data_IF_347369868529
#
_entry.id   IF_347369868529
#
_cell.length_a   1.000
_cell.length_b   1.000
_cell.length_c   1.000
_cell.angle_alpha   90.00
_cell.angle_beta   90.00
_cell.angle_gamma   90.00
#
_symmetry.space_group_name_H-M   'P 1'
#
loop_
_entity.id
_entity.type
_entity.pdbx_description
1 polymer ?
#
# COMPACT_ATOMS: atom_id res chain seq x y z
N UNK A 1 7.59 -13.59 9.59
CA UNK A 1 6.74 -12.35 9.95
C UNK A 1 5.41 -13.47 10.08
N UNK A 2 5.03 -12.92 11.43
CA UNK A 2 3.28 -13.23 11.83
C UNK A 2 2.52 -12.46 11.16
N UNK A 3 1.03 -12.56 10.76
CA UNK A 3 0.37 -12.06 10.15
C UNK A 3 0.08 -10.26 10.85
N UNK A 4 0.44 -10.26 12.43
CA UNK A 4 0.43 -9.14 12.95
C UNK A 4 1.61 -8.21 12.19
N UNK A 5 2.49 -8.56 11.83
CA UNK A 5 3.99 -8.06 11.81
C UNK A 5 3.59 -7.19 10.42
N UNK A 6 2.45 -7.01 9.67
CA UNK A 6 1.79 -6.56 8.29
C UNK A 6 1.16 -5.80 8.26
N UNK A 7 1.51 -3.88 7.96
CA UNK A 7 0.98 -2.43 8.24
C UNK A 7 -0.14 -2.41 7.36
N UNK A 8 -0.26 -3.17 6.17
CA UNK A 8 -1.31 -2.48 5.00
C UNK A 8 -2.85 -3.56 5.52
N UNK A 9 -3.69 -3.11 5.37
CA UNK A 9 -4.91 -3.20 4.92
C UNK A 9 -5.73 -2.88 3.85
N UNK A 10 -5.53 -3.67 2.95
CA UNK A 10 -6.56 -3.18 1.55
C UNK A 10 -7.79 -3.42 1.34
N UNK A 11 -9.13 -2.47 1.55
CA UNK A 11 -10.38 -2.41 1.24
C UNK A 11 -10.69 -2.56 -0.47
N UNK A 12 -11.98 -3.17 -0.28
CA UNK A 12 -12.35 -3.42 -1.86
C UNK A 12 -12.85 -2.34 -2.71
N UNK A 13 -12.40 -0.91 -2.21
CA UNK A 13 -12.84 0.31 -2.56
C UNK A 13 -11.63 0.89 -3.31
N UNK A 14 -10.59 0.10 -3.17
CA UNK A 14 -9.35 0.84 -3.41
C UNK A 14 -8.22 1.28 -2.01
N UNK A 15 -9.30 1.75 -0.98
CA UNK A 15 -8.65 2.18 0.13
C UNK A 15 -7.57 1.22 0.68
N UNK A 16 -6.50 1.81 1.09
CA UNK A 16 -5.13 1.31 1.95
C UNK A 16 -4.99 1.74 3.24
N UNK A 17 -5.17 1.02 4.12
CA UNK A 17 -4.54 1.91 5.62
C UNK A 17 -3.71 1.00 5.73
N UNK A 18 -2.76 1.92 6.20
CA UNK A 18 -1.02 1.72 6.81
C UNK A 18 -0.59 1.85 8.38
N UNK A 19 -0.29 1.06 9.85
CA UNK A 19 -0.29 1.42 10.70
C UNK A 19 1.38 2.04 10.63
N UNK A 20 1.15 3.02 11.29
CA UNK A 20 2.22 3.74 11.53
C UNK A 20 3.15 3.13 12.93
N UNK A 21 2.43 3.15 13.54
CA UNK A 21 3.63 1.78 14.79
C UNK A 21 3.88 0.70 14.27
N UNK A 22 3.99 0.35 13.43
CA UNK A 22 4.47 -1.09 12.70
C UNK A 22 6.08 -0.79 12.38
N UNK A 23 6.88 -0.95 12.73
CA UNK A 23 8.39 -1.61 12.23
C UNK A 23 8.49 -1.36 11.07
N UNK A 24 7.44 -1.77 10.08
CA UNK A 24 7.97 -2.07 8.49
C UNK A 24 7.03 -0.92 7.94
N UNK A 25 6.49 0.33 8.96
CA UNK A 25 5.73 1.45 8.58
C UNK A 25 6.73 1.83 7.22
N UNK A 26 7.99 2.48 7.39
CA UNK A 26 8.46 3.02 6.38
C UNK A 26 8.70 2.17 4.97
N UNK A 27 9.29 1.22 5.08
CA UNK A 27 9.11 0.58 3.76
C UNK A 27 7.62 -0.31 3.23
N UNK A 28 6.82 -0.46 4.02
CA UNK A 28 5.27 -0.27 3.16
C UNK A 28 4.87 0.95 2.59
N UNK A 29 5.39 1.78 3.22
CA UNK A 29 4.86 3.36 2.42
C UNK A 29 5.88 3.12 1.34
N UNK A 30 6.44 3.19 1.57
CA UNK A 30 7.53 3.41 -0.40
C UNK A 30 6.77 2.34 -0.82
N UNK A 31 7.17 1.31 -0.48
CA UNK A 31 6.25 0.08 -1.73
C UNK A 31 5.15 0.76 -2.17
N UNK A 32 4.12 1.26 -1.70
CA UNK A 32 2.93 1.65 -2.54
C UNK A 32 2.62 2.86 -2.92
N UNK A 33 3.88 3.79 -2.70
CA UNK A 33 3.89 5.08 -3.16
C UNK A 33 3.77 5.67 -4.74
N UNK A 34 4.36 4.29 -5.37
CA UNK A 34 4.42 3.98 -6.59
C UNK A 34 2.90 4.25 -7.45
N UNK A 35 2.10 3.38 -6.63
CA UNK A 35 0.92 3.31 -7.34
C UNK A 35 -0.52 3.51 -6.68
N UNK A 36 -0.10 4.24 -5.53
CA UNK A 36 -1.25 4.65 -4.26
C UNK A 36 -1.22 6.03 -3.97
N UNK A 37 -2.18 7.06 -3.99
CA UNK A 37 -2.28 8.93 -3.47
C UNK A 37 -2.46 8.65 -2.01
N UNK A 38 -1.65 9.25 -1.84
CA UNK A 38 -2.13 9.97 0.13
C UNK A 38 -3.50 10.37 0.50
N UNK A 39 -4.47 10.30 0.87
CA UNK A 39 -5.35 10.74 1.63
C UNK A 39 -4.97 11.65 2.26
N UNK A 40 -4.75 10.82 3.65
CA UNK A 40 -4.60 11.36 5.06
C UNK A 40 -3.44 10.78 5.72
N UNK A 41 -2.88 11.30 6.85
CA UNK A 41 -1.54 10.78 7.53
C UNK A 41 -1.77 11.40 8.90
N UNK A 42 -3.03 10.60 9.47
CA UNK A 42 -2.91 10.83 10.96
C UNK A 42 -1.92 9.95 11.83
N UNK A 43 -1.78 10.77 13.45
CA UNK A 43 -1.09 9.83 14.18
C UNK A 43 -1.00 8.08 14.31
N UNK A 44 -2.02 7.43 13.64
CA UNK A 44 -1.97 6.11 14.14
C UNK A 44 -2.02 5.36 12.65
N UNK A 45 -3.14 5.84 11.93
CA UNK A 45 -3.34 5.06 10.42
C UNK A 45 -3.25 6.49 9.81
N UNK A 46 -2.37 6.04 8.86
CA UNK A 46 -2.26 6.67 6.98
C UNK A 46 -3.37 6.15 6.03
N UNK A 47 -4.07 7.36 5.52
CA UNK A 47 -4.84 6.17 4.27
C UNK A 47 -4.05 7.06 3.06
N UNK A 48 -4.05 5.63 1.94
CA UNK A 48 -4.01 6.00 0.57
C UNK A 48 -5.07 5.26 -0.19
N UNK A 49 -4.98 5.55 -1.47
CA UNK A 49 -5.89 5.48 -2.38
C UNK A 49 -5.51 4.94 -3.82
N UNK A 50 -5.63 3.55 -4.21
CA UNK A 50 -5.44 3.16 -5.55
C UNK A 50 -6.51 4.06 -6.03
N UNK A 51 -6.06 4.50 -7.47
CA UNK A 51 -6.96 5.19 -8.37
C UNK A 51 -6.92 4.53 -9.84
N UNK A 52 -7.58 5.13 -10.98
CA UNK A 52 -6.91 4.41 -12.32
C UNK A 52 -5.94 5.34 -12.52
N UNK A 53 -5.71 6.43 -12.17
CA UNK A 53 -4.87 7.52 -12.39
C UNK A 53 -3.35 7.24 -11.71
N UNK A 54 -3.56 6.59 -10.53
CA UNK A 54 -2.37 6.16 -9.88
C UNK A 54 -2.00 4.90 -10.47
N UNK A 55 -2.75 3.71 -10.79
CA UNK A 55 -2.13 3.01 -11.93
C UNK A 55 -1.66 3.33 -13.14
N UNK A 56 -2.29 3.97 -13.99
CA UNK A 56 -1.58 4.80 -15.06
C UNK A 56 -0.16 5.30 -14.79
N UNK A 57 -0.03 6.04 -13.89
CA UNK A 57 1.18 6.83 -13.51
C UNK A 57 2.45 5.94 -13.17
N UNK A 58 2.22 4.46 -12.51
CA UNK A 58 2.44 3.61 -12.04
C UNK A 58 3.40 2.99 -13.57
N UNK A 59 2.65 2.48 -13.96
CA UNK A 59 2.57 1.82 -15.43
C UNK A 59 3.31 2.98 -16.59
N UNK A 60 2.90 4.08 -16.60
CA UNK A 60 3.95 4.99 -17.39
C UNK A 60 5.34 4.72 -16.72
N UNK A 61 5.57 4.72 -15.78
CA UNK A 61 7.09 4.34 -14.71
C UNK A 61 7.51 3.20 -15.30
N UNK A 62 6.68 2.29 -15.66
CA UNK A 62 7.27 1.29 -16.25
C UNK A 62 7.41 0.00 -14.61
N UNK A 63 6.09 0.05 -13.73
CA UNK A 63 5.94 -0.49 -12.64
C UNK A 63 4.77 -1.49 -13.34
N UNK A 64 4.93 -2.73 -13.08
CA UNK A 64 4.58 -4.11 -13.64
C UNK A 64 3.20 -4.38 -12.70
N UNK A 65 1.98 -4.91 -13.00
CA UNK A 65 0.91 -5.37 -12.17
C UNK A 65 1.70 -6.61 -11.39
N UNK A 66 2.74 -7.40 -11.83
CA UNK A 66 3.61 -8.66 -10.99
C UNK A 66 3.94 -7.44 -9.40
N UNK A 67 5.03 -6.14 -9.96
CA UNK A 67 5.31 -5.45 -9.32
C UNK A 67 4.44 -5.02 -7.95
N UNK A 68 3.36 -4.64 -8.47
CA UNK A 68 1.73 -4.42 -7.19
C UNK A 68 1.73 -5.38 -6.49
N UNK A 69 1.30 -6.78 -7.29
CA UNK A 69 0.97 -8.01 -6.36
C UNK A 69 2.16 -8.00 -5.05
N UNK A 70 3.32 -8.08 -5.93
CA UNK A 70 4.50 -8.49 -5.11
C UNK A 70 4.82 -7.69 -3.82
N UNK A 71 4.42 -6.24 -3.73
CA UNK A 71 4.72 -5.12 -2.76
C UNK A 71 3.16 -5.67 -1.95
N UNK A 72 1.81 -5.16 -2.27
CA UNK A 72 0.99 -5.78 -1.87
C UNK A 72 1.22 -7.65 -1.05
N UNK A 73 1.02 -8.33 -1.61
CA UNK A 73 1.48 -9.46 -0.75
C UNK A 73 2.31 -9.64 0.27
N UNK A 74 3.73 -8.96 -0.02
CA UNK A 74 5.03 -8.79 1.38
C UNK A 74 4.07 -7.70 2.48
N UNK A 75 3.52 -7.05 2.01
CA UNK A 75 2.86 -6.18 3.60
C UNK A 75 1.68 -6.13 3.86
N UNK A 76 0.84 -6.56 3.03
CA UNK A 76 -1.15 -7.14 3.14
C UNK A 76 -1.04 -7.93 4.13
N UNK A 77 -1.45 -7.65 5.76
CA UNK A 77 -2.00 -8.84 6.42
C UNK A 77 -3.29 -9.46 5.65
N UNK A 78 -3.95 -9.45 4.58
CA UNK A 78 -5.01 -9.99 4.22
C UNK A 78 -4.55 -10.51 2.55
N UNK A 79 -4.78 -11.55 2.02
CA UNK A 79 -5.00 -11.36 0.71
C UNK A 79 -5.29 -10.82 0.06
N UNK A 80 -5.37 -10.30 -1.41
CA UNK A 80 -5.33 -9.17 -2.01
C UNK A 80 -5.84 -9.86 -3.77
#
# INVERSE_FOLDING_TARGET
MSIQDKPIIVQSDGSILLEVQSPEFERARDAILPFAELIKSPEYVHTYRITPLSVWNAAALGISHTDVLQALGRYCRYEV
#
